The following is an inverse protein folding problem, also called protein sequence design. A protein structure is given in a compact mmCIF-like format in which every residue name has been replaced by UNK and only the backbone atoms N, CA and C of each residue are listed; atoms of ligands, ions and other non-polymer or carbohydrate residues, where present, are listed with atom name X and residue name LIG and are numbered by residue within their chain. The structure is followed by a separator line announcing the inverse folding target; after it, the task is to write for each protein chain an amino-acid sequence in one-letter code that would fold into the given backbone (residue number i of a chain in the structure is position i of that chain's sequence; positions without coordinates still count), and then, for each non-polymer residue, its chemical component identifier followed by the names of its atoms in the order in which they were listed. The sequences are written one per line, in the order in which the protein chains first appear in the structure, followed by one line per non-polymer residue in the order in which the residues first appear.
data_IF_267876934212
#
_entry.id   IF_267876934212
#
_cell.length_a   1.000
_cell.length_b   1.000
_cell.length_c   1.000
_cell.angle_alpha   90.00
_cell.angle_beta   90.00
_cell.angle_gamma   90.00
#
_symmetry.space_group_name_H-M   'P 1'
#
loop_
_entity.id
_entity.type
_entity.pdbx_description
1 polymer ?
#
# COMPACT_ATOMS: atom_id res chain seq x y z
N UNK A 1 -13.42 31.22 43.47
CA UNK A 1 -12.66 31.58 42.22
C UNK A 1 -14.09 29.71 41.51
N UNK A 2 -14.49 29.13 41.98
CA UNK A 2 -15.24 27.84 41.48
C UNK A 2 -16.56 28.50 40.94
N UNK A 3 -16.82 29.23 42.12
CA UNK A 3 -18.28 29.49 41.66
C UNK A 3 -19.09 30.47 40.88
N UNK A 4 -17.54 31.18 40.63
CA UNK A 4 -17.66 32.21 39.44
C UNK A 4 -17.63 31.66 38.72
N UNK A 5 -16.30 31.03 38.28
CA UNK A 5 -16.19 29.93 36.58
C UNK A 5 -18.01 29.26 36.28
N UNK A 6 -18.55 28.46 37.52
CA UNK A 6 -19.72 27.61 37.04
C UNK A 6 -20.71 28.82 36.78
N UNK A 7 -21.01 29.92 37.03
CA UNK A 7 -21.86 31.16 36.80
C UNK A 7 -21.49 31.69 35.53
N UNK A 8 -20.22 31.93 34.93
CA UNK A 8 -20.10 32.22 33.30
C UNK A 8 -20.49 31.16 32.79
N UNK A 9 -20.12 30.25 32.85
CA UNK A 9 -19.99 28.37 32.13
C UNK A 9 -22.18 28.37 32.24
N UNK A 10 -22.60 28.49 33.18
CA UNK A 10 -24.10 28.99 32.94
C UNK A 10 -24.88 29.86 32.28
N UNK A 11 -23.94 30.98 32.26
CA UNK A 11 -25.02 32.04 31.31
C UNK A 11 -23.87 31.46 29.99
N UNK A 12 -22.89 31.13 29.57
CA UNK A 12 -22.47 30.79 27.87
C UNK A 12 -23.53 29.24 27.72
N UNK A 13 -23.81 28.87 28.28
CA UNK A 13 -24.69 27.42 28.18
C UNK A 13 -26.38 28.25 27.67
N UNK A 14 -26.56 29.09 28.50
CA UNK A 14 -28.02 30.03 28.12
C UNK A 14 -28.48 30.46 26.93
N UNK A 15 -26.87 31.19 26.22
CA UNK A 15 -26.99 31.88 24.88
C UNK A 15 -27.70 30.80 23.66
N UNK A 16 -28.51 30.45 23.09
CA UNK A 16 -28.92 29.92 21.94
C UNK A 16 -27.99 30.30 20.59
N UNK A 17 -28.15 31.70 20.37
CA UNK A 17 -27.46 32.39 19.20
C UNK A 17 -25.91 31.63 19.51
N UNK A 18 -25.25 31.80 20.71
CA UNK A 18 -23.58 31.07 20.74
C UNK A 18 -23.90 30.04 19.93
N UNK A 19 -24.42 28.89 20.76
CA UNK A 19 -24.63 27.40 20.38
C UNK A 19 -24.99 27.12 18.32
N UNK A 20 -25.62 28.31 18.56
CA UNK A 20 -26.06 28.19 17.01
C UNK A 20 -24.82 28.39 15.99
N UNK A 21 -24.13 29.43 16.48
CA UNK A 21 -22.66 29.48 15.82
C UNK A 21 -21.52 28.71 15.79
N UNK A 22 -21.49 28.43 17.14
CA UNK A 22 -20.46 26.97 17.31
C UNK A 22 -21.27 26.05 16.54
N UNK A 23 -22.42 25.39 16.28
CA UNK A 23 -22.95 24.22 15.11
C UNK A 23 -22.78 24.52 14.11
N UNK A 24 -22.74 25.93 13.86
CA UNK A 24 -22.78 26.41 12.06
C UNK A 24 -21.25 25.83 11.76
N UNK A 25 -20.21 26.64 13.00
CA UNK A 25 -18.85 26.41 12.70
C UNK A 25 -18.77 25.10 12.61
N UNK A 26 -18.56 24.10 13.37
CA UNK A 26 -19.05 22.78 13.22
C UNK A 26 -19.11 21.92 12.07
N UNK A 27 -20.36 22.32 11.37
CA UNK A 27 -21.34 22.17 10.22
C UNK A 27 -20.25 22.18 9.17
N UNK A 28 -19.51 23.30 9.19
CA UNK A 28 -18.89 23.87 7.77
C UNK A 28 -17.67 22.81 7.93
N UNK A 29 -16.74 22.83 8.74
CA UNK A 29 -16.02 22.00 9.48
C UNK A 29 -15.86 20.68 8.47
N UNK A 30 -17.10 19.99 9.49
CA UNK A 30 -17.55 18.54 8.80
C UNK A 30 -17.81 18.84 7.61
N UNK A 31 -18.32 19.24 7.17
CA UNK A 31 -18.12 19.68 5.36
C UNK A 31 -16.93 19.69 4.53
N UNK A 32 -16.10 20.34 5.08
CA UNK A 32 -14.79 20.43 4.46
C UNK A 32 -13.28 19.20 4.38
N UNK A 33 -14.28 18.79 5.97
CA UNK A 33 -13.24 17.58 6.24
C UNK A 33 -13.85 16.18 5.55
N UNK A 34 -15.02 16.45 5.41
CA UNK A 34 -16.09 14.72 4.69
C UNK A 34 -14.99 14.55 3.59
N UNK A 35 -15.03 14.94 2.93
CA UNK A 35 -14.12 14.58 1.44
C UNK A 35 -12.82 13.73 1.83
N UNK A 36 -12.76 13.91 3.01
CA UNK A 36 -11.39 13.86 3.17
C UNK A 36 -11.26 12.87 4.20
N UNK A 37 -12.35 12.56 5.14
CA UNK A 37 -13.01 10.69 5.39
C UNK A 37 -12.93 9.71 4.77
N UNK A 38 -13.29 10.34 3.57
CA UNK A 38 -13.17 8.85 2.42
C UNK A 38 -12.06 9.10 1.80
N UNK A 39 -10.85 8.32 2.24
CA UNK A 39 -9.97 8.26 1.26
C UNK A 39 -9.82 7.68 -0.43
N UNK A 40 -10.00 8.38 -1.59
CA UNK A 40 -10.29 7.81 -2.57
C UNK A 40 -8.79 7.88 -2.93
N UNK A 41 -8.35 6.64 -3.24
CA UNK A 41 -6.82 6.74 -3.66
C UNK A 41 -6.59 6.97 -5.22
N UNK A 42 -7.37 6.27 -6.20
CA UNK A 42 -7.28 6.09 -7.32
C UNK A 42 -8.40 6.40 -7.73
N UNK A 43 -8.99 7.28 -8.53
CA UNK A 43 -10.29 7.90 -9.26
C UNK A 43 -10.74 6.88 -10.90
N UNK A 44 -11.91 6.63 -11.20
CA UNK A 44 -12.24 5.84 -12.46
C UNK A 44 -11.30 6.57 -13.84
N UNK A 45 -10.29 5.58 -14.16
CA UNK A 45 -9.62 6.33 -15.09
C UNK A 45 -8.36 6.77 -14.80
N UNK A 46 -7.99 7.08 -13.62
CA UNK A 46 -6.50 7.17 -12.84
C UNK A 46 -6.11 5.77 -12.79
N UNK A 47 -4.52 5.87 -13.32
CA UNK A 47 -3.78 4.98 -12.99
C UNK A 47 -1.88 5.39 -12.82
N UNK A 48 -1.21 4.66 -12.62
CA UNK A 48 -0.18 5.04 -11.56
C UNK A 48 1.03 4.96 -12.70
N UNK A 49 1.04 5.57 -14.05
CA UNK A 49 1.95 6.02 -14.88
C UNK A 49 3.27 5.36 -14.42
N UNK A 50 3.75 4.34 -14.70
CA UNK A 50 5.44 4.38 -14.12
C UNK A 50 6.54 3.77 -15.90
N UNK A 51 7.62 3.77 -15.60
CA UNK A 51 8.44 3.11 -17.00
C UNK A 51 9.46 1.62 -16.58
N UNK A 52 8.78 1.38 -15.31
CA UNK A 52 9.29 -0.30 -14.48
C UNK A 52 8.45 -1.50 -14.79
N UNK A 53 9.10 -2.69 -14.92
CA UNK A 53 9.23 -3.63 -15.38
C UNK A 53 7.60 -3.98 -15.08
N UNK A 54 6.65 -5.27 -15.15
CA UNK A 54 5.28 -5.55 -14.80
C UNK A 54 5.91 -6.35 -13.43
N UNK A 55 6.99 -6.57 -13.04
CA UNK A 55 6.84 -7.56 -11.45
C UNK A 55 8.31 -6.50 -11.03
N UNK A 56 8.25 -6.48 -9.76
CA UNK A 56 9.48 -5.98 -9.35
C UNK A 56 9.68 -6.25 -7.72
N UNK A 57 10.53 -6.94 -7.53
CA UNK A 57 10.77 -7.09 -5.98
C UNK A 57 10.51 -6.28 -5.14
N UNK A 58 11.06 -5.06 -5.37
CA UNK A 58 11.44 -3.66 -4.59
C UNK A 58 9.98 -3.28 -4.79
N UNK A 59 8.99 -3.41 -5.25
CA UNK A 59 8.17 -3.03 -6.11
C UNK A 59 6.64 -1.75 -4.98
N UNK A 60 6.47 -0.88 -5.05
CA UNK A 60 6.36 -0.16 -3.78
C UNK A 60 4.37 0.47 -4.44
N UNK A 61 3.49 0.62 -3.67
CA UNK A 61 2.26 0.82 -4.00
C UNK A 61 2.53 2.27 -4.23
N UNK A 62 3.37 2.83 -3.73
CA UNK A 62 3.25 4.80 -4.62
C UNK A 62 3.77 4.45 -6.25
N UNK A 63 4.56 3.44 -6.52
CA UNK A 63 4.81 3.28 -7.76
C UNK A 63 3.76 2.28 -8.63
N UNK A 64 2.63 1.45 -7.83
CA UNK A 64 1.32 1.22 -8.64
C UNK A 64 1.81 -0.55 -8.41
N UNK A 65 2.51 -1.20 -7.40
CA UNK A 65 2.74 -2.28 -7.12
C UNK A 65 2.09 -2.45 -6.31
N UNK A 66 1.74 -4.06 -5.62
CA UNK A 66 1.13 -4.53 -5.03
C UNK A 66 1.43 -6.05 -4.83
N UNK A 67 2.06 -6.36 -3.82
CA UNK A 67 2.43 -7.60 -3.46
C UNK A 67 1.22 -8.94 -4.36
N UNK A 68 1.78 -9.68 -4.74
CA UNK A 68 1.33 -10.72 -5.26
C UNK A 68 1.00 -11.81 -4.30
N UNK A 69 0.09 -12.45 -4.31
CA UNK A 69 -0.69 -14.07 -3.74
C UNK A 69 0.54 -15.10 -4.02
N UNK A 70 0.50 -15.94 -2.90
CA UNK A 70 1.21 -16.93 -3.18
C UNK A 70 0.31 -17.73 -4.74
N UNK A 71 -0.56 -17.58 -5.18
CA UNK A 71 -0.82 -18.35 -6.25
C UNK A 71 -0.39 -17.72 -7.18
N UNK A 72 -0.97 -16.46 -7.41
CA UNK A 72 -0.62 -15.54 -8.47
C UNK A 72 0.76 -15.35 -8.86
N UNK A 73 1.80 -15.24 -7.88
CA UNK A 73 3.27 -15.41 -8.02
C UNK A 73 4.00 -16.28 -8.21
N UNK A 74 2.96 -17.84 -7.95
CA UNK A 74 3.23 -19.04 -8.87
C UNK A 74 3.27 -19.11 -10.67
N UNK A 75 2.25 -18.36 -10.71
CA UNK A 75 1.76 -18.18 -12.13
C UNK A 75 2.47 -16.85 -13.16
N UNK A 76 2.81 -16.00 -12.37
CA UNK A 76 3.33 -14.96 -12.58
C UNK A 76 5.20 -15.67 -13.13
N UNK A 77 5.97 -16.42 -12.06
CA UNK A 77 6.79 -17.13 -11.89
C UNK A 77 6.98 -17.92 -13.11
N UNK A 78 6.15 -18.69 -13.28
CA UNK A 78 5.96 -19.86 -14.47
C UNK A 78 6.13 -19.30 -15.90
N UNK A 79 5.25 -18.22 -15.98
CA UNK A 79 5.14 -17.58 -17.53
C UNK A 79 6.20 -16.62 -17.66
N UNK A 80 7.24 -15.96 -16.82
CA UNK A 80 8.66 -15.54 -16.78
C UNK A 80 9.83 -16.50 -17.46
N UNK A 81 9.45 -18.12 -16.37
CA UNK A 81 10.23 -18.79 -16.74
C UNK A 81 9.94 -19.36 -18.10
N UNK A 82 9.01 -19.31 -18.65
CA UNK A 82 8.67 -20.18 -19.82
C UNK A 82 9.20 -18.92 -21.17
N UNK A 83 8.88 -17.57 -20.96
CA UNK A 83 9.43 -16.87 -21.52
C UNK A 83 11.29 -16.40 -21.75
N UNK A 84 12.03 -16.91 -20.70
CA UNK A 84 13.77 -17.31 -20.65
C UNK A 84 13.35 -18.61 -21.68
N UNK A 85 12.70 -19.66 -21.24
CA UNK A 85 13.29 -21.00 -21.84
C UNK A 85 13.12 -20.46 -23.22
N UNK A 86 12.14 -19.88 -23.53
CA UNK A 86 11.62 -19.76 -25.00
C UNK A 86 12.95 -19.02 -25.95
N UNK A 87 13.00 -17.63 -25.11
CA UNK A 87 13.95 -16.71 -26.05
C UNK A 87 15.36 -16.81 -25.64
N UNK A 88 16.15 -17.08 -24.17
CA UNK A 88 17.14 -17.30 -24.37
C UNK A 88 17.59 -19.00 -24.49
N UNK A 89 16.93 -20.04 -24.20
CA UNK A 89 17.29 -21.13 -24.62
C UNK A 89 16.67 -21.92 -25.91
N UNK A 90 16.31 -20.89 -26.60
CA UNK A 90 15.20 -21.14 -27.94
C UNK A 90 14.81 -22.57 -28.14
N UNK A 91 14.14 -23.02 -26.84
CA UNK A 91 13.12 -24.06 -26.69
C UNK A 91 11.83 -23.78 -27.51
N UNK A 92 11.18 -25.14 -28.13
CA UNK A 92 10.03 -24.89 -28.73
C UNK A 92 8.80 -24.64 -27.56
N UNK A 93 7.76 -24.05 -27.93
CA UNK A 93 6.99 -23.71 -27.40
C UNK A 93 6.09 -25.13 -26.53
N UNK A 94 6.17 -26.06 -27.33
CA UNK A 94 5.49 -27.29 -26.38
C UNK A 94 6.65 -27.61 -25.57
N UNK A 95 7.98 -27.76 -25.54
CA UNK A 95 9.36 -28.12 -24.43
C UNK A 95 9.36 -27.45 -24.03
N UNK A 96 8.94 -26.25 -23.77
CA UNK A 96 8.57 -24.50 -23.06
C UNK A 96 7.46 -25.49 -21.73
N UNK A 97 6.30 -25.72 -22.14
CA UNK A 97 5.13 -25.93 -21.36
C UNK A 97 5.54 -27.42 -21.23
N UNK A 98 5.85 -28.44 -21.44
CA UNK A 98 6.44 -29.82 -20.75
C UNK A 98 7.24 -29.48 -19.61
N UNK A 99 8.15 -28.24 -19.43
CA UNK A 99 9.12 -28.06 -18.42
C UNK A 99 7.97 -27.70 -17.20
N UNK A 100 7.48 -26.47 -17.99
CA UNK A 100 6.33 -25.91 -16.67
C UNK A 100 5.57 -27.36 -16.05
N UNK A 101 4.86 -27.66 -17.00
CA UNK A 101 3.68 -28.99 -16.17
C UNK A 101 4.51 -29.71 -15.46
N UNK A 102 6.12 -30.28 -15.57
CA UNK A 102 6.46 -31.11 -14.93
C UNK A 102 6.83 -30.38 -13.65
N UNK A 103 6.59 -29.13 -13.25
CA UNK A 103 7.16 -28.56 -12.31
C UNK A 103 5.95 -27.90 -11.55
N UNK A 104 4.64 -28.21 -12.17
CA UNK A 104 3.48 -27.52 -11.20
C UNK A 104 3.01 -27.72 -10.16
N UNK A 105 3.20 -28.98 -9.36
CA UNK A 105 3.52 -29.44 -8.74
C UNK A 105 4.67 -29.64 -7.65
N UNK A 106 5.48 -29.40 -8.23
CA UNK A 106 7.03 -28.86 -7.12
C UNK A 106 6.64 -28.24 -6.45
N UNK A 107 7.78 -28.01 -5.42
CA UNK A 107 7.88 -26.79 -4.46
C UNK A 107 8.68 -25.86 -5.30
N UNK A 108 8.96 -24.70 -4.99
CA UNK A 108 10.07 -23.35 -5.69
C UNK A 108 11.52 -24.12 -5.60
N UNK A 109 11.72 -24.32 -4.17
CA UNK A 109 13.17 -24.84 -4.36
C UNK A 109 13.39 -26.25 -5.21
N UNK A 110 12.61 -27.52 -5.25
CA UNK A 110 12.82 -28.07 -6.12
C UNK A 110 12.55 -27.98 -7.72
N UNK A 111 11.78 -26.95 -8.00
CA UNK A 111 11.14 -26.36 -9.28
C UNK A 111 12.31 -25.80 -9.50
N UNK A 112 13.18 -24.82 -9.22
CA UNK A 112 14.57 -24.13 -9.44
C UNK A 112 15.59 -25.33 -9.33
N UNK A 113 15.52 -26.65 -8.91
CA UNK A 113 16.52 -27.91 -9.21
C UNK A 113 16.18 -28.54 -10.49
N UNK A 114 15.12 -28.48 -10.55
CA UNK A 114 14.67 -28.74 -12.00
C UNK A 114 15.64 -28.30 -13.11
N UNK A 115 15.49 -27.11 -13.02
CA UNK A 115 15.44 -25.93 -14.18
C UNK A 115 17.42 -25.94 -14.04
N UNK A 116 17.65 -26.17 -13.01
CA UNK A 116 19.22 -25.84 -13.00
C UNK A 116 20.18 -27.27 -13.76
N UNK A 117 19.26 -28.35 -13.67
CA UNK A 117 19.04 -29.78 -15.11
C UNK A 117 19.11 -29.13 -16.27
N UNK A 118 18.07 -28.07 -16.97
CA UNK A 118 18.23 -27.38 -18.19
C UNK A 118 19.01 -26.79 -17.93
N UNK A 119 20.12 -26.34 -17.72
CA UNK A 119 20.94 -25.21 -17.24
C UNK A 119 20.35 -23.55 -16.95
N UNK A 120 19.10 -23.91 -16.32
CA UNK A 120 19.25 -22.46 -16.06
C UNK A 120 19.28 -22.13 -14.46
N UNK A 121 19.94 -21.46 -13.88
CA UNK A 121 20.47 -21.36 -12.84
C UNK A 121 19.74 -19.84 -12.11
N UNK A 122 19.14 -19.08 -13.20
CA UNK A 122 18.82 -17.89 -12.30
C UNK A 122 17.14 -17.72 -12.36
N UNK A 123 16.75 -18.84 -11.82
CA UNK A 123 14.83 -19.27 -11.70
C UNK A 123 14.82 -18.51 -10.47
N UNK A 124 15.52 -18.68 -9.29
CA UNK A 124 15.01 -18.65 -8.40
C UNK A 124 15.25 -17.02 -7.74
N UNK A 125 15.84 -16.08 -8.69
CA UNK A 125 15.66 -14.56 -8.29
C UNK A 125 14.42 -14.48 -9.13
N UNK A 126 14.37 -14.86 -10.42
CA UNK A 126 12.95 -14.33 -11.31
C UNK A 126 11.80 -14.57 -10.33
N UNK A 127 11.80 -15.82 -9.29
CA UNK A 127 10.60 -15.91 -8.36
C UNK A 127 10.51 -14.87 -7.42
N UNK A 128 11.64 -13.99 -6.69
CA UNK A 128 11.99 -13.18 -6.07
C UNK A 128 11.39 -11.53 -6.77
N UNK A 129 11.91 -11.56 -7.98
CA UNK A 129 11.25 -10.80 -8.91
C UNK A 129 9.59 -10.63 -9.26
N UNK A 130 9.17 -11.60 -8.62
CA UNK A 130 7.65 -12.08 -8.78
C UNK A 130 6.99 -11.37 -7.35
N UNK A 131 7.76 -11.06 -6.71
CA UNK A 131 7.31 -10.47 -5.21
C UNK A 131 5.91 -9.21 -5.03
N UNK A 132 6.01 -8.42 -6.43
CA UNK A 132 4.87 -7.59 -6.39
C UNK A 132 5.09 -7.39 -7.96
N UNK A 133 3.93 -7.44 -8.34
CA UNK A 133 3.15 -6.86 -9.65
C UNK A 133 2.22 -5.71 -9.55
N UNK A 134 2.09 -5.26 -10.96
CA UNK A 134 1.83 -3.43 -11.37
C UNK A 134 0.21 -4.27 -10.98
N UNK A 135 -0.24 -3.27 -10.11
CA UNK A 135 -2.15 -3.74 -9.72
C UNK A 135 -2.71 -3.28 -10.21
N UNK A 136 -3.92 -3.52 -10.45
CA UNK A 136 -5.23 -3.15 -11.03
C UNK A 136 -5.55 -1.58 -9.85
N UNK A 137 -6.23 -0.89 -10.70
CA UNK A 137 -6.88 0.43 -9.53
C UNK A 137 -7.49 -0.07 -8.20
N UNK A 138 -8.46 -1.32 -8.93
CA UNK A 138 -9.24 -2.22 -7.75
C UNK A 138 -7.63 -2.83 -6.50
N UNK A 139 -7.07 -3.27 -7.37
CA UNK A 139 -6.29 -4.23 -6.41
C UNK A 139 -5.32 -3.43 -5.35
N UNK A 140 -5.16 -2.13 -5.94
CA UNK A 140 -4.49 -0.99 -5.09
C UNK A 140 -5.15 -0.43 -4.73
N UNK A 141 -6.22 0.19 -4.45
CA UNK A 141 -7.15 0.66 -3.28
C UNK A 141 -7.82 -0.22 -2.38
N UNK A 142 -7.87 -1.63 -2.79
CA UNK A 142 -8.38 -2.82 -1.42
C UNK A 142 -6.81 -2.99 -0.88
N UNK A 143 -6.05 -3.21 -1.02
CA UNK A 143 -4.42 -3.20 -0.72
C UNK A 143 -4.57 -1.55 0.11
N UNK A 144 -4.37 -0.81 -0.23
CA UNK A 144 -4.03 0.73 0.99
C UNK A 144 -5.46 0.69 2.03
N UNK A 145 -6.55 0.38 1.48
CA UNK A 145 -7.77 0.27 2.31
C UNK A 145 -7.55 -0.82 3.70
N UNK A 146 -6.48 -1.80 3.16
CA UNK A 146 -6.39 -3.15 4.44
C UNK A 146 -5.45 -2.10 4.66
N UNK A 147 -4.70 -2.28 4.82
CA UNK A 147 -3.70 -1.56 5.69
C UNK A 147 -3.61 -0.37 6.21
N UNK A 148 -4.55 0.70 5.33
CA UNK A 148 -5.42 2.08 6.92
C UNK A 148 -6.73 1.04 7.69
N UNK A 149 -7.33 0.42 7.37
CA UNK A 149 -7.90 -0.69 8.28
C UNK A 149 -7.69 -0.86 9.61
N UNK A 150 -6.22 -1.41 9.44
CA UNK A 150 -5.10 -2.31 10.78
C UNK A 150 -4.90 -0.68 11.49
N UNK A 151 -4.43 0.24 11.21
CA UNK A 151 -3.71 1.14 11.25
C UNK A 151 -4.18 2.71 10.69
N UNK A 152 -5.22 3.46 11.25
CA UNK A 152 -5.15 4.74 10.49
C UNK A 152 -4.27 5.89 10.05
N UNK A 153 -4.00 6.19 9.30
CA UNK A 153 -3.12 7.21 8.85
C UNK A 153 -2.20 7.86 10.02
N UNK A 154 -3.66 8.07 10.52
CA UNK A 154 -2.61 9.05 11.87
C UNK A 154 -1.80 8.39 13.21
N UNK A 155 -2.03 6.89 12.65
CA UNK A 155 -1.28 6.26 13.78
C UNK A 155 0.18 6.23 12.84
N UNK A 156 0.46 6.09 11.65
CA UNK A 156 1.67 6.15 11.05
C UNK A 156 2.57 7.48 11.02
N UNK A 157 1.64 8.92 10.58
CA UNK A 157 1.59 10.16 10.22
C UNK A 157 2.72 10.82 11.87
N UNK A 158 1.91 10.06 12.93
CA UNK A 158 2.24 10.37 14.22
C UNK A 158 3.79 9.73 14.63
N UNK A 159 3.89 8.70 14.44
CA UNK A 159 4.88 8.07 14.23
C UNK A 159 6.54 8.58 14.25
N UNK A 160 5.68 8.78 13.02
CA UNK A 160 7.48 9.63 12.12
C UNK A 160 7.58 10.83 12.07
N UNK A 161 6.60 11.56 12.86
CA UNK A 161 6.68 12.80 13.27
C UNK A 161 7.01 13.32 14.75
N UNK A 162 6.67 11.83 15.47
CA UNK A 162 6.83 11.97 17.11
C UNK A 162 7.92 12.98 17.83
N UNK A 163 9.43 12.68 16.87
CA UNK A 163 10.32 13.45 16.93
C UNK A 163 10.57 14.50 16.98
N UNK A 164 10.11 15.00 15.87
CA UNK A 164 9.26 16.47 15.85
C UNK A 164 8.94 16.93 16.92
N UNK A 165 7.62 16.71 17.74
CA UNK A 165 7.25 17.24 18.59
C UNK A 165 8.36 17.78 19.75
N UNK A 166 9.11 16.66 19.97
CA UNK A 166 10.43 16.76 20.95
C UNK A 166 11.07 17.75 20.53
N UNK A 167 11.91 18.15 19.30
CA UNK A 167 12.54 19.41 18.87
C UNK A 167 11.72 20.54 18.76
N UNK A 168 10.34 20.62 18.36
CA UNK A 168 9.48 21.54 18.93
C UNK A 168 9.67 22.30 20.31
N UNK A 169 9.46 21.63 21.40
CA UNK A 169 9.59 21.46 22.11
C UNK A 169 10.90 22.09 23.36
N UNK A 170 11.71 21.64 22.59
CA UNK A 170 13.46 21.90 22.74
C UNK A 170 13.60 23.51 22.37
N UNK A 171 13.36 23.94 20.97
CA UNK A 171 12.95 24.98 20.35
C UNK A 171 12.42 26.02 20.78
N UNK A 172 11.33 25.40 21.61
CA UNK A 172 10.73 26.72 22.63
C UNK A 172 10.62 27.16 24.16
N UNK A 173 11.70 26.14 24.62
CA UNK A 173 12.36 26.60 25.83
C UNK A 173 13.09 27.63 25.97
N UNK A 174 13.64 28.47 24.88
CA UNK A 174 14.44 29.77 25.59
C UNK A 174 13.19 30.66 25.38
N UNK A 175 12.02 30.41 25.46
CA UNK A 175 10.51 31.30 25.60
C UNK A 175 9.91 31.73 26.05
N UNK A 176 10.08 30.66 27.52
CA UNK A 176 9.73 30.73 28.68
C UNK A 176 10.47 31.03 30.07
#
# INVERSE_FOLDING_TARGET
MWSILKREVKNYIRKPLLWLGVAIVIFMVFQNVSPYLNVHYLAEGETIVNDYPETYRDGDVFDGYVPADKGLRRELWEERIREVLISEFEMDHAGAQSVIDEMKEMDIAKACRHLEGCSYYDAYYEYVDTAYHKGTREEINSYIAEKLEKRRFSYYFSRKFADLQDCLWDFLQPFY
#
